data_IF_879593340175
#
_entry.id   IF_879593340175
#
_cell.length_a   1.000
_cell.length_b   1.000
_cell.length_c   1.000
_cell.angle_alpha   90.00
_cell.angle_beta   90.00
_cell.angle_gamma   90.00
#
_symmetry.space_group_name_H-M   'P 1'
#
loop_
_entity.id
_entity.type
_entity.pdbx_description
1 polymer ?
#
# COMPACT_ATOMS: atom_id res chain seq x y z
N UNK A 1 -12.75 15.69 4.62
CA UNK A 1 -12.56 15.04 3.29
C UNK A 1 -11.90 13.80 3.34
N UNK A 2 -12.10 13.07 2.46
CA UNK A 2 -11.47 11.44 2.02
C UNK A 2 -10.35 11.61 1.74
N UNK A 3 -8.85 10.75 2.19
CA UNK A 3 -8.02 10.92 1.56
C UNK A 3 -7.63 9.63 0.84
N UNK A 4 -6.90 10.20 -0.82
CA UNK A 4 -7.47 9.28 -1.80
C UNK A 4 -5.91 9.08 -1.85
N UNK A 5 -5.45 7.73 -1.60
CA UNK A 5 -4.02 7.04 -2.23
C UNK A 5 -4.44 6.03 -3.18
N UNK A 6 -3.04 6.44 -4.29
CA UNK A 6 -2.58 5.70 -5.47
C UNK A 6 -1.65 4.46 -4.27
N UNK A 7 -2.13 3.27 -4.73
CA UNK A 7 -1.09 2.29 -3.97
C UNK A 7 -0.07 1.68 -5.18
N UNK A 8 0.74 2.39 -5.33
CA UNK A 8 1.82 1.77 -6.88
C UNK A 8 1.99 0.07 -6.60
N UNK A 9 2.64 -0.69 -5.88
CA UNK A 9 3.04 -1.87 -5.29
C UNK A 9 3.94 -2.11 -6.41
N UNK A 10 3.47 -3.38 -7.04
CA UNK A 10 4.57 -3.86 -7.71
C UNK A 10 3.70 -3.53 -9.13
N UNK A 11 3.44 -2.49 -9.82
CA UNK A 11 2.60 -1.98 -10.66
C UNK A 11 3.78 -1.35 -11.63
N UNK A 12 5.19 -1.35 -11.00
CA UNK A 12 5.82 0.05 -11.87
C UNK A 12 6.76 -1.84 -12.59
N UNK A 13 6.55 -2.84 -12.31
CA UNK A 13 7.02 -4.21 -13.25
C UNK A 13 8.51 -4.08 -12.85
N UNK A 14 8.78 -4.06 -12.41
CA UNK A 14 10.57 -3.53 -11.84
C UNK A 14 11.54 -2.38 -12.86
N UNK A 15 10.66 -1.58 -12.97
CA UNK A 15 11.33 -0.31 -13.67
C UNK A 15 11.23 1.16 -13.03
N UNK A 16 12.15 1.66 -12.58
CA UNK A 16 12.16 2.76 -11.80
C UNK A 16 11.73 3.47 -12.98
N UNK A 17 11.75 3.90 -13.94
CA UNK A 17 11.06 4.96 -14.89
C UNK A 17 9.33 4.60 -14.30
N UNK A 18 9.03 3.25 -14.81
CA UNK A 18 7.51 3.49 -14.75
C UNK A 18 7.42 3.77 -13.40
N UNK A 19 7.74 3.22 -12.27
CA UNK A 19 7.41 3.96 -11.05
C UNK A 19 7.47 5.46 -10.59
N UNK A 20 8.06 6.08 -11.18
CA UNK A 20 7.70 7.39 -11.42
C UNK A 20 6.50 7.96 -12.32
N UNK A 21 6.16 7.48 -13.63
CA UNK A 21 5.53 7.24 -14.14
C UNK A 21 3.83 7.29 -13.60
N UNK A 22 3.59 6.18 -12.18
CA UNK A 22 2.51 5.78 -11.74
C UNK A 22 2.23 7.34 -10.36
N UNK A 23 3.83 7.98 -9.91
CA UNK A 23 3.70 8.91 -9.34
C UNK A 23 3.07 10.16 -9.97
N UNK A 24 3.70 10.50 -11.40
CA UNK A 24 2.75 11.35 -11.97
C UNK A 24 1.43 11.30 -12.43
N UNK A 25 1.38 10.06 -12.90
CA UNK A 25 0.10 9.40 -13.02
C UNK A 25 -1.24 9.80 -11.83
N UNK A 26 -0.36 9.42 -10.63
CA UNK A 26 -1.18 9.52 -9.76
C UNK A 26 -1.85 10.91 -9.22
N UNK A 27 -0.79 11.82 -9.26
CA UNK A 27 -0.78 13.51 -9.37
C UNK A 27 -2.07 13.99 -9.97
N UNK A 28 -1.45 13.42 -11.40
CA UNK A 28 -2.53 14.19 -12.63
C UNK A 28 -4.02 13.70 -12.36
N UNK A 29 -4.17 12.28 -11.91
CA UNK A 29 -5.62 11.71 -11.65
C UNK A 29 -6.08 12.13 -10.32
N UNK A 30 -5.09 13.51 -9.51
CA UNK A 30 -5.89 14.01 -8.29
C UNK A 30 -5.47 13.17 -6.89
N UNK A 31 -4.70 12.33 -6.73
CA UNK A 31 -4.64 11.48 -5.51
C UNK A 31 -4.13 12.43 -4.11
N UNK A 32 -3.92 12.40 -3.14
CA UNK A 32 -3.37 12.92 -1.97
C UNK A 32 -2.16 12.41 -1.47
N UNK A 33 -1.94 10.88 -1.85
CA UNK A 33 -0.52 10.39 -1.43
C UNK A 33 -0.50 9.34 -2.46
N UNK A 34 0.70 8.61 -2.06
CA UNK A 34 0.88 7.24 -2.85
C UNK A 34 1.47 6.43 -2.10
N UNK A 35 1.54 5.15 -2.08
CA UNK A 35 1.92 4.41 -1.27
C UNK A 35 2.63 3.25 -1.81
N UNK A 36 4.11 3.11 -1.46
CA UNK A 36 5.02 1.96 -1.52
C UNK A 36 4.96 0.96 -0.80
N UNK A 37 5.28 -0.27 -1.22
CA UNK A 37 5.59 -1.74 -0.30
C UNK A 37 7.41 -1.91 -0.21
N UNK A 38 7.95 -1.48 0.85
CA UNK A 38 9.02 -1.96 1.36
C UNK A 38 9.40 -3.70 1.86
N UNK A 39 9.27 -4.35 0.91
CA UNK A 39 10.05 -5.59 1.13
C UNK A 39 11.20 -6.16 0.66
N UNK A 40 12.12 -6.91 1.25
CA UNK A 40 12.87 -8.11 0.60
C UNK A 40 12.17 -9.35 0.19
N UNK A 41 12.62 -9.97 -0.92
CA UNK A 41 11.90 -10.77 -1.71
C UNK A 41 12.06 -12.35 -1.01
N UNK A 42 13.28 -12.52 -0.85
CA UNK A 42 13.32 -13.71 0.30
C UNK A 42 12.64 -13.96 1.69
N UNK A 43 13.33 -12.80 2.21
CA UNK A 43 12.15 -12.73 3.96
C UNK A 43 10.56 -12.85 3.36
N UNK A 44 10.51 -12.17 2.69
CA UNK A 44 8.74 -12.19 2.69
C UNK A 44 7.95 -13.51 1.98
N UNK A 45 9.17 -14.21 1.23
CA UNK A 45 8.19 -15.78 0.49
C UNK A 45 8.52 -16.24 1.69
N UNK A 46 9.40 -16.16 2.48
CA UNK A 46 10.08 -17.66 3.98
C UNK A 46 8.55 -17.18 4.60
N UNK A 47 8.43 -15.74 4.94
CA UNK A 47 7.31 -15.38 5.74
C UNK A 47 6.21 -16.32 5.23
N UNK A 48 5.62 -16.17 4.19
CA UNK A 48 4.23 -15.96 3.51
C UNK A 48 4.40 -17.86 3.17
N UNK A 49 5.40 -18.84 3.36
CA UNK A 49 5.33 -19.87 2.60
C UNK A 49 4.36 -20.82 3.11
N UNK A 50 3.69 -20.59 4.48
CA UNK A 50 2.48 -21.50 5.32
C UNK A 50 1.06 -20.91 4.89
N UNK A 51 1.41 -20.07 3.77
CA UNK A 51 -0.28 -19.29 3.98
C UNK A 51 -0.75 -19.91 2.70
N UNK A 52 -1.42 -20.70 2.43
CA UNK A 52 -2.43 -21.62 1.07
C UNK A 52 -2.66 -19.88 0.17
N UNK A 53 -3.45 -19.19 0.87
CA UNK A 53 -4.13 -18.01 0.23
C UNK A 53 -2.91 -17.29 -0.59
N UNK A 54 -2.00 -17.07 -0.24
CA UNK A 54 -0.79 -16.38 -0.95
C UNK A 54 -0.07 -17.59 -1.88
N UNK A 55 -0.44 -18.58 -2.13
CA UNK A 55 0.01 -19.72 -2.93
C UNK A 55 -0.55 -19.72 -4.31
N UNK A 56 -2.22 -19.52 -4.14
CA UNK A 56 -3.30 -19.68 -4.96
C UNK A 56 -3.04 -17.80 -5.48
N UNK A 57 -2.50 -17.17 -5.30
CA UNK A 57 -2.20 -15.98 -5.55
C UNK A 57 -0.69 -15.97 -6.81
N UNK A 58 0.03 -16.62 -6.58
CA UNK A 58 0.64 -16.91 -6.94
C UNK A 58 1.05 -17.23 -8.52
N UNK A 59 -0.56 -18.34 -8.84
CA UNK A 59 -0.34 -18.90 -10.18
C UNK A 59 0.53 -20.28 -10.73
N UNK A 60 0.89 -20.27 -9.17
CA UNK A 60 2.18 -21.32 -9.50
C UNK A 60 3.63 -21.24 -9.94
N UNK A 61 4.00 -20.14 -9.63
CA UNK A 61 5.07 -19.46 -9.96
C UNK A 61 5.66 -19.59 -8.46
N UNK A 62 6.79 -19.64 -8.15
CA UNK A 62 7.58 -19.79 -6.55
C UNK A 62 7.20 -18.00 -6.09
N UNK A 63 6.73 -18.17 -5.14
CA UNK A 63 6.31 -17.04 -4.24
C UNK A 63 7.92 -15.79 -4.51
N UNK A 64 9.19 -16.29 -4.39
CA UNK A 64 10.49 -16.04 -4.50
C UNK A 64 10.62 -14.67 -5.95
N UNK A 65 10.19 -15.97 -6.78
CA UNK A 65 10.22 -14.87 -8.35
C UNK A 65 9.55 -14.22 -8.18
N UNK A 66 8.04 -13.95 -7.90
CA UNK A 66 6.78 -13.44 -7.96
C UNK A 66 7.38 -11.84 -7.27
N UNK A 67 7.58 -12.12 -5.97
CA UNK A 67 8.14 -10.93 -5.15
C UNK A 67 9.30 -10.18 -5.65
N UNK A 68 10.32 -10.78 -6.21
CA UNK A 68 11.27 -10.41 -7.14
C UNK A 68 10.99 -9.59 -8.00
N UNK A 69 9.98 -9.86 -8.86
CA UNK A 69 9.53 -9.03 -10.41
C UNK A 69 8.46 -7.96 -9.44
N UNK A 70 8.07 -7.87 -8.26
CA UNK A 70 7.46 -6.81 -7.90
C UNK A 70 8.11 -5.72 -6.63
N UNK A 71 9.17 -6.59 -6.12
CA UNK A 71 9.92 -5.67 -4.83
C UNK A 71 10.12 -4.01 -5.36
N UNK A 72 9.84 -3.05 -4.95
CA UNK A 72 10.87 -2.22 -4.94
C UNK A 72 11.73 -1.89 -4.22
N UNK A 73 12.99 -1.83 -5.07
CA UNK A 73 14.19 -1.65 -4.53
C UNK A 73 14.81 -0.51 -3.23
N UNK A 74 15.20 -0.97 -2.70
CA UNK A 74 15.77 0.02 -1.44
C UNK A 74 16.11 1.32 -1.83
N UNK A 75 17.07 1.48 -2.98
CA UNK A 75 17.95 2.32 -3.45
C UNK A 75 16.78 3.13 -4.03
N UNK A 76 15.69 3.07 -4.87
CA UNK A 76 14.41 3.74 -5.13
C UNK A 76 13.89 4.54 -4.45
N UNK A 77 13.70 4.52 -3.32
CA UNK A 77 13.09 5.14 -2.54
C UNK A 77 13.30 6.79 -2.07
N UNK A 78 14.78 7.27 -1.95
CA UNK A 78 15.02 8.43 -1.80
C UNK A 78 14.16 9.14 -3.22
N UNK A 79 14.53 8.70 -4.32
CA UNK A 79 14.31 9.09 -5.52
C UNK A 79 13.01 9.25 -5.29
N UNK A 80 11.78 7.75 -5.75
CA UNK A 80 10.60 7.85 -5.06
C UNK A 80 9.93 8.94 -4.31
N UNK A 81 10.40 9.55 -3.11
CA UNK A 81 10.03 10.13 -2.29
C UNK A 81 10.22 11.66 -2.87
N UNK A 82 11.32 12.03 -3.36
CA UNK A 82 11.83 13.29 -3.98
C UNK A 82 10.92 13.54 -5.02
N UNK A 83 10.45 12.54 -5.65
CA UNK A 83 9.38 12.82 -6.99
C UNK A 83 7.79 13.05 -6.17
N UNK A 84 7.65 12.09 -5.64
CA UNK A 84 6.14 12.69 -5.05
C UNK A 84 5.91 13.91 -4.49
N UNK A 85 6.93 14.19 -3.49
CA UNK A 85 7.35 15.78 -3.01
C UNK A 85 7.08 16.67 -3.91
N UNK A 86 7.81 16.47 -5.47
CA UNK A 86 8.13 17.53 -6.22
C UNK A 86 6.48 17.53 -6.77
N UNK A 87 5.30 16.67 -7.01
CA UNK A 87 4.06 16.62 -7.14
C UNK A 87 3.06 16.77 -5.91
N UNK A 88 3.95 17.78 -5.10
CA UNK A 88 2.93 17.65 -3.72
C UNK A 88 2.25 16.45 -3.20
N UNK A 89 2.55 15.20 -3.62
CA UNK A 89 2.02 14.21 -2.79
C UNK A 89 1.98 13.52 -1.71
N UNK A 90 1.78 13.37 -0.65
CA UNK A 90 1.81 12.42 0.88
C UNK A 90 2.05 11.34 0.19
N UNK A 91 3.27 10.99 0.93
CA UNK A 91 3.67 9.31 1.00
C UNK A 91 3.69 8.48 2.09
N UNK A 92 3.77 7.27 2.04
CA UNK A 92 4.14 6.33 2.77
C UNK A 92 4.36 4.98 2.22
N UNK A 93 4.57 4.27 3.12
CA UNK A 93 4.89 2.39 3.18
C UNK A 93 4.59 1.54 3.95
N UNK A 94 4.23 0.04 3.01
CA UNK A 94 3.64 -1.04 3.92
C UNK A 94 4.91 -1.55 3.96
N UNK A 95 5.12 -2.01 5.53
CA UNK A 95 6.48 -2.79 6.27
C UNK A 95 6.21 -4.57 6.04
N UNK A 96 7.05 -5.26 5.90
CA UNK A 96 6.81 -6.85 5.99
C UNK A 96 7.71 -7.37 6.83
N UNK A 97 8.53 -6.80 7.39
CA UNK A 97 9.47 -7.24 8.29
C UNK A 97 10.04 -5.92 9.36
N UNK A 98 10.43 -6.22 10.19
CA UNK A 98 11.21 -5.43 11.42
C UNK A 98 12.97 -4.35 10.13
N UNK A 99 13.24 -4.99 9.81
CA UNK A 99 14.87 -4.46 8.83
C UNK A 99 13.34 -3.48 8.13
N UNK A 100 12.48 -3.69 7.23
CA UNK A 100 11.95 -2.51 6.67
C UNK A 100 11.51 -1.67 7.22
N UNK A 101 11.00 -1.87 8.67
CA UNK A 101 10.20 -0.69 9.21
C UNK A 101 12.00 0.25 9.86
N UNK A 102 12.97 -0.47 10.22
CA UNK A 102 14.16 0.37 10.90
C UNK A 102 14.64 0.89 9.50
N UNK A 103 14.64 0.38 8.12
CA UNK A 103 15.18 1.15 7.03
C UNK A 103 14.38 2.32 6.65
N UNK A 104 12.73 2.06 6.58
CA UNK A 104 12.03 2.99 6.55
C UNK A 104 11.88 4.31 7.36
N UNK A 105 12.58 3.90 8.47
CA UNK A 105 12.84 5.25 9.90
C UNK A 105 14.03 5.96 9.54
N UNK A 106 14.97 5.10 8.62
CA UNK A 106 15.94 6.27 7.92
C UNK A 106 15.88 7.29 6.57
N UNK A 107 14.61 7.02 6.72
CA UNK A 107 14.15 7.99 5.19
C UNK A 107 12.76 8.71 5.83
N UNK A 108 12.50 9.03 7.55
CA UNK A 108 11.72 9.57 8.43
C UNK A 108 10.35 9.47 7.38
N UNK A 109 9.83 7.89 7.27
CA UNK A 109 8.40 7.07 6.48
C UNK A 109 7.50 8.26 7.55
N UNK A 110 6.34 8.49 7.51
CA UNK A 110 5.45 9.72 8.11
C UNK A 110 4.22 8.74 8.67
N UNK A 111 3.99 7.77 8.13
CA UNK A 111 3.33 6.55 8.83
C UNK A 111 3.49 5.13 8.21
N UNK A 112 2.74 4.15 8.78
CA UNK A 112 3.30 2.51 8.09
C UNK A 112 1.50 2.22 8.07
N UNK A 113 1.85 0.80 7.35
CA UNK A 113 0.41 0.31 6.58
C UNK A 113 1.18 -0.94 6.83
N UNK A 114 0.25 -1.90 7.18
CA UNK A 114 0.32 -3.51 7.95
C UNK A 114 -0.63 -3.94 7.16
N UNK A 115 -0.22 -4.99 5.92
CA UNK A 115 -1.14 -5.72 5.30
C UNK A 115 -2.46 -6.43 6.32
N UNK A 116 -3.23 -7.16 5.41
CA UNK A 116 -4.46 -7.98 5.65
C UNK A 116 -3.63 -9.20 6.21
N UNK A 117 -2.46 -9.49 5.46
CA UNK A 117 -1.64 -10.61 5.43
C UNK A 117 -1.01 -10.61 7.17
N UNK A 118 -0.29 -9.10 7.54
CA UNK A 118 0.90 -9.17 8.29
C UNK A 118 -0.01 -8.71 9.46
N UNK A 119 -1.33 -8.79 9.92
CA UNK A 119 -2.43 -7.95 10.47
C UNK A 119 -1.99 -8.81 12.48
N UNK A 120 -1.83 -10.15 12.67
CA UNK A 120 -1.25 -10.48 13.04
C UNK A 120 0.21 -10.85 13.44
N UNK A 121 1.24 -9.93 13.02
CA UNK A 121 2.36 -10.33 12.86
C UNK A 121 3.08 -9.15 13.93
N UNK A 122 2.94 -9.67 15.23
CA UNK A 122 3.38 -9.24 16.33
C UNK A 122 4.98 -8.66 16.22
N UNK A 123 5.93 -9.11 15.82
CA UNK A 123 6.96 -8.50 15.46
C UNK A 123 6.96 -7.13 14.22
N UNK A 124 5.92 -7.15 13.65
CA UNK A 124 6.38 -6.03 12.41
C UNK A 124 5.44 -4.88 13.34
N UNK A 125 4.10 -5.55 13.73
CA UNK A 125 3.39 -4.50 15.11
C UNK A 125 4.32 -3.47 15.98
N UNK A 126 5.48 -4.95 16.83
CA UNK A 126 6.07 -3.86 17.67
C UNK A 126 6.77 -2.91 17.38
N UNK A 127 7.44 -3.57 16.22
CA UNK A 127 8.91 -2.29 15.61
C UNK A 127 7.75 -0.70 15.41
N UNK A 128 6.54 -1.00 14.32
CA UNK A 128 6.32 -0.25 14.02
C UNK A 128 5.69 0.94 15.20
N UNK A 129 5.04 0.31 16.47
CA UNK A 129 4.81 0.77 17.54
C UNK A 129 5.92 1.29 18.07
N UNK A 130 6.96 0.89 18.05
CA UNK A 130 8.03 1.78 18.89
C UNK A 130 8.67 3.16 17.90
N UNK A 131 8.06 3.16 16.78
CA UNK A 131 8.65 4.61 16.42
C UNK A 131 7.62 5.53 16.69
N UNK A 132 6.03 4.96 16.91
CA UNK A 132 5.24 6.56 17.99
C UNK A 132 4.80 6.58 16.87
N UNK A 133 4.90 6.09 15.32
CA UNK A 133 4.01 7.12 14.17
C UNK A 133 2.72 6.51 13.53
N UNK A 134 1.51 6.89 13.15
CA UNK A 134 0.50 6.60 12.37
C UNK A 134 0.73 5.32 12.08
N UNK A 135 -0.50 4.54 12.45
CA UNK A 135 -0.44 3.18 11.18
C UNK A 135 -1.88 2.87 10.72
N UNK A 136 -1.45 2.36 9.24
CA UNK A 136 -3.10 2.02 8.54
C UNK A 136 -3.14 0.49 8.49
N UNK A 137 -3.56 -0.15 9.39
CA UNK A 137 -4.09 -1.24 9.36
C UNK A 137 -5.07 -1.95 8.30
N UNK A 138 -4.61 -3.02 7.68
CA UNK A 138 -5.80 -3.47 6.53
C UNK A 138 -6.05 -4.49 7.46
N UNK A 139 -7.54 -5.06 7.91
CA UNK A 139 -8.25 -5.99 8.35
C UNK A 139 -9.19 -6.25 7.02
N UNK A 140 -9.28 -8.14 7.50
CA UNK A 140 -10.62 -8.53 6.39
C UNK A 140 -11.59 -9.09 7.05
N UNK A 141 -12.63 -8.54 7.38
CA UNK A 141 -13.86 -9.26 8.23
C UNK A 141 -14.22 -10.26 7.61
N UNK A 142 -15.29 -11.46 8.08
CA UNK A 142 -15.45 -12.85 7.50
C UNK A 142 -16.25 -12.62 5.90
N UNK A 143 -16.91 -11.21 5.71
CA UNK A 143 -17.36 -10.70 4.69
C UNK A 143 -16.52 -10.33 3.16
N UNK A 144 -15.63 -10.94 3.28
CA UNK A 144 -14.94 -10.31 2.16
C UNK A 144 -14.31 -9.00 1.60
N UNK A 145 -14.90 -8.43 2.42
CA UNK A 145 -14.25 -6.80 2.10
C UNK A 145 -12.86 -6.40 2.78
N UNK A 146 -12.14 -6.22 2.53
CA UNK A 146 -10.46 -5.38 3.29
C UNK A 146 -10.89 -4.18 3.44
N UNK A 147 -11.08 -3.63 4.98
CA UNK A 147 -11.35 -2.88 5.37
C UNK A 147 -10.06 -1.81 6.28
N UNK A 148 -9.39 -0.96 5.92
CA UNK A 148 -8.77 -0.07 6.28
C UNK A 148 -8.79 0.45 8.01
N UNK A 149 -7.87 0.25 8.69
CA UNK A 149 -8.46 0.76 9.98
C UNK A 149 -7.43 1.85 10.23
N UNK A 150 -7.45 3.01 10.31
CA UNK A 150 -6.04 4.32 10.17
C UNK A 150 -6.58 4.32 12.27
N UNK A 151 -5.78 3.85 12.80
CA UNK A 151 -5.30 4.20 14.32
C UNK A 151 -4.92 4.96 14.30
N UNK A 152 -4.58 5.87 15.13
CA UNK A 152 -4.02 6.83 15.88
C UNK A 152 -3.41 6.30 17.25
N UNK A 153 -2.49 5.79 17.51
CA UNK A 153 -1.73 5.16 18.38
C UNK A 153 -0.97 5.87 19.60
N UNK A 154 -2.66 6.56 20.50
CA UNK A 154 -2.28 6.93 22.03
C UNK A 154 -2.46 5.63 22.73
N UNK A 155 -1.49 4.61 22.64
CA UNK A 155 -1.83 3.57 24.26
C UNK A 155 -2.06 2.52 23.16
N UNK A 156 -2.23 1.62 23.94
CA UNK A 156 -2.81 0.13 23.99
C UNK A 156 -4.66 0.35 23.88
N UNK A 157 -4.95 1.11 23.58
CA UNK A 157 -6.49 0.70 23.35
C UNK A 157 -7.30 0.42 22.01
N UNK A 158 -7.72 -0.69 21.58
CA UNK A 158 -8.92 -0.54 20.84
C UNK A 158 -9.35 0.08 21.21
N UNK A 159 -9.66 1.35 20.81
CA UNK A 159 -11.10 2.52 20.59
C UNK A 159 -11.61 2.32 19.54
N UNK A 160 -13.21 1.84 20.26
CA UNK A 160 -14.22 1.70 19.08
C UNK A 160 -14.62 2.63 18.71
N UNK A 161 -14.02 3.56 18.44
CA UNK A 161 -14.03 4.93 17.14
C UNK A 161 -13.14 4.18 16.40
N UNK A 162 -12.41 3.68 15.92
CA UNK A 162 -12.02 3.13 14.28
C UNK A 162 -12.84 3.77 13.41
N UNK A 163 -11.89 4.77 12.90
CA UNK A 163 -12.17 5.77 11.50
C UNK A 163 -11.82 4.95 10.24
N UNK A 164 -13.08 4.17 10.08
CA UNK A 164 -12.81 2.89 8.77
C UNK A 164 -12.63 3.37 7.23
N UNK A 165 -11.73 3.11 6.46
CA UNK A 165 -11.25 3.40 5.28
C UNK A 165 -11.72 2.19 4.37
N UNK A 166 -11.31 2.38 3.09
CA UNK A 166 -11.50 1.27 2.52
C UNK A 166 -10.02 0.95 1.23
N UNK A 167 -9.87 -0.19 1.58
CA UNK A 167 -8.78 -0.64 0.13
C UNK A 167 -9.54 -0.95 -0.71
N UNK A 168 -9.52 -0.88 -1.91
CA UNK A 168 -10.30 -0.78 -2.87
C UNK A 168 -9.57 -1.69 -4.34
N UNK A 169 -9.97 -2.84 -4.30
CA UNK A 169 -9.40 -3.26 -5.48
C UNK A 169 -10.37 -3.71 -6.59
N UNK A 170 -10.35 -3.01 -7.10
CA UNK A 170 -10.98 -2.43 -8.71
C UNK A 170 -11.90 -1.45 -8.49
N UNK A 171 -12.70 -0.83 -9.16
CA UNK A 171 -13.89 0.23 -9.36
C UNK A 171 -14.82 0.56 -8.28
N UNK A 172 -14.45 0.85 -6.96
CA UNK A 172 -15.53 0.69 -5.78
C UNK A 172 -15.87 1.78 -4.59
N UNK A 173 -16.30 3.17 -4.81
CA UNK A 173 -16.78 3.85 -3.99
C UNK A 173 -16.62 3.35 -2.45
N UNK A 174 -16.05 4.21 -1.65
CA UNK A 174 -15.63 4.41 -0.90
C UNK A 174 -17.57 4.74 -0.13
N UNK A 175 -17.28 3.80 1.58
CA UNK A 175 -18.81 4.59 2.24
C UNK A 175 -18.62 6.14 2.80
N UNK A 176 -19.83 6.37 2.93
CA UNK A 176 -20.15 7.98 3.12
C UNK A 176 -18.87 8.14 4.86
N UNK A 177 -18.38 9.19 4.29
CA UNK A 177 -17.86 9.55 5.77
C UNK A 177 -16.17 8.74 5.71
N UNK A 178 -16.23 7.89 4.78
CA UNK A 178 -14.73 6.78 4.98
C UNK A 178 -13.65 7.86 5.28
N UNK A 179 -12.70 8.39 6.14
CA UNK A 179 -11.98 9.16 5.87
C UNK A 179 -10.52 8.86 5.32
N UNK A 180 -10.46 7.69 4.67
CA UNK A 180 -9.02 7.25 3.64
C UNK A 180 -9.96 6.30 2.42
N UNK A 181 -9.05 6.63 1.13
CA UNK A 181 -9.91 5.23 0.29
C UNK A 181 -8.41 4.94 -0.50
N UNK A 182 -7.80 3.63 -0.95
CA UNK A 182 -6.78 3.16 -1.30
C UNK A 182 -7.27 2.26 -2.57
N UNK A 183 -6.16 2.54 -3.43
CA UNK A 183 -6.63 2.20 -5.12
C UNK A 183 -5.36 1.79 -5.67
N UNK A 184 -4.97 0.83 -5.77
CA UNK A 184 -4.28 0.00 -6.54
C UNK A 184 -3.91 0.86 -8.34
N UNK A 185 -3.05 1.55 -8.83
CA UNK A 185 -2.85 2.23 -9.65
C UNK A 185 -1.59 1.12 -10.66
N UNK A 186 -1.89 1.60 -12.29
CA UNK A 186 -1.13 0.63 -12.91
C UNK A 186 -1.63 1.59 -14.13
N UNK A 187 -0.44 1.52 -14.95
CA UNK A 187 -0.08 2.18 -16.36
C UNK A 187 -0.85 1.36 -17.56
N UNK A 188 -1.08 1.88 -18.44
CA UNK A 188 -1.92 1.01 -19.93
C UNK A 188 -1.07 0.27 -20.36
N UNK A 189 0.31 0.32 -20.23
CA UNK A 189 1.42 -0.14 -21.12
C UNK A 189 2.40 -1.23 -20.57
N UNK A 190 1.90 -1.62 -19.04
CA UNK A 190 2.76 -2.49 -18.28
C UNK A 190 1.62 -3.46 -17.54
N UNK A 191 1.83 -4.82 -17.76
CA UNK A 191 1.14 -5.69 -17.32
C UNK A 191 2.40 -6.17 -16.25
N UNK A 192 1.68 -6.58 -14.99
CA UNK A 192 1.87 -6.67 -13.62
C UNK A 192 0.76 -7.71 -13.10
N UNK A 193 1.37 -8.48 -12.28
CA UNK A 193 0.53 -9.12 -11.13
C UNK A 193 -0.82 -8.99 -10.97
N UNK A 194 -1.12 -7.59 -9.92
CA UNK A 194 -1.33 -6.67 -10.06
C UNK A 194 -2.37 -5.51 -10.18
N UNK A 195 -2.52 -6.37 -12.12
CA UNK A 195 -3.31 -5.44 -12.71
C UNK A 195 -4.69 -5.50 -13.13
N UNK A 196 -5.18 -6.71 -13.06
CA UNK A 196 -6.31 -7.26 -13.25
C UNK A 196 -7.41 -6.51 -12.01
N UNK A 197 -6.97 -6.21 -11.27
CA UNK A 197 -7.95 -5.19 -9.93
C UNK A 197 -7.30 -3.58 -9.84
N UNK A 198 -6.13 -3.10 -10.72
CA UNK A 198 -5.43 -1.74 -10.61
C UNK A 198 -6.34 -0.81 -11.23
N UNK A 199 -6.57 0.04 -10.87
CA UNK A 199 -7.13 1.06 -11.82
C UNK A 199 -5.87 1.38 -12.63
N UNK A 200 -6.72 2.21 -14.15
CA UNK A 200 -5.74 3.22 -14.71
C UNK A 200 -5.97 4.72 -14.41
N UNK A 201 -5.57 5.54 -14.96
CA UNK A 201 -5.25 7.19 -14.42
C UNK A 201 -7.05 7.53 -14.43
N UNK A 202 -7.76 7.55 -16.00
CA UNK A 202 -9.06 7.82 -16.12
C UNK A 202 -10.00 7.12 -14.77
N UNK A 203 -9.86 5.88 -14.60
CA UNK A 203 -10.91 5.05 -13.47
C UNK A 203 -10.37 5.86 -12.54
N UNK A 204 -9.09 6.14 -11.88
CA UNK A 204 -8.77 6.60 -10.72
C UNK A 204 -9.19 8.33 -11.08
N UNK A 205 -9.07 8.60 -11.68
CA UNK A 205 -9.95 10.35 -12.02
C UNK A 205 -11.63 10.06 -12.35
N UNK A 206 -11.81 9.44 -12.39
CA UNK A 206 -13.99 8.77 -12.26
C UNK A 206 -14.12 8.80 -10.49
N UNK A 207 -13.07 8.36 -9.90
CA UNK A 207 -13.41 7.81 -8.43
C UNK A 207 -13.27 8.88 -7.56
N UNK A 208 -11.97 9.91 -8.31
CA UNK A 208 -11.54 11.15 -7.30
C UNK A 208 -12.64 12.07 -7.71
N UNK A 209 -13.71 11.88 -8.75
CA UNK A 209 -14.78 13.12 -9.32
C UNK A 209 -15.69 12.87 -8.52
N UNK A 210 -16.13 11.28 -7.80
CA UNK A 210 -17.31 11.03 -7.27
C UNK A 210 -16.81 10.66 -6.06
N UNK A 211 -15.97 11.03 -5.27
CA UNK A 211 -15.09 11.32 -3.79
C UNK A 211 -15.84 12.41 -3.52
N UNK A 212 -15.13 13.46 -4.16
CA UNK A 212 -14.61 14.78 -4.35
C UNK A 212 -16.12 15.89 -4.29
N UNK A 213 -17.34 15.33 -5.26
CA UNK A 213 -18.34 15.77 -5.37
C UNK A 213 -18.11 16.61 -6.69
#
# INVERSE_FOLDING_TARGET
>A
MTEIVAEISGNHGGSLRNALRLIETAAEAGADAVKFQCFEPERLATRRVWRPEVWALSGGVPLVDLYRKTHTPKEWFPILIDYAEFYDLKWFSSAFDPKDVAFLETLDCPRYKISAFEMLDWDIIKAIKETGKPIVLSVRPRCGLTILEATQYEGIHWNTETELGLSAHGKRAPFPGAPMVEYHLRLNDVETPDASFSLRMAELQEMVRIIRG
#
